data_IF_347457740664
#
_entry.id   IF_347457740664
#
_cell.length_a   1.000
_cell.length_b   1.000
_cell.length_c   1.000
_cell.angle_alpha   90.00
_cell.angle_beta   90.00
_cell.angle_gamma   90.00
#
_symmetry.space_group_name_H-M   'P 1'
#
loop_
_entity.id
_entity.type
_entity.pdbx_description
1 polymer ?
#
# COMPACT_ATOMS: atom_id res chain seq x y z
N UNK A 1 24.41 20.74 9.07
CA UNK A 1 23.72 19.33 8.91
C UNK A 1 24.61 18.48 8.78
N UNK A 2 24.80 17.02 9.92
CA UNK A 2 25.96 16.16 9.66
C UNK A 2 25.51 15.20 8.96
N UNK A 3 25.95 14.73 7.72
CA UNK A 3 25.37 13.91 6.62
C UNK A 3 25.99 12.37 7.09
N UNK A 4 25.21 11.58 7.23
CA UNK A 4 25.86 10.63 8.59
C UNK A 4 25.48 9.53 7.86
N UNK A 5 24.96 9.71 6.55
CA UNK A 5 25.20 8.52 5.97
C UNK A 5 25.44 8.87 4.52
N UNK A 6 26.46 9.73 3.91
CA UNK A 6 26.84 10.43 3.17
C UNK A 6 25.72 10.44 1.77
N UNK A 7 24.83 11.20 2.24
CA UNK A 7 24.31 10.63 0.54
C UNK A 7 24.04 12.27 -0.43
N UNK A 8 24.98 13.38 0.56
CA UNK A 8 25.05 14.24 0.02
C UNK A 8 26.64 14.25 -0.87
N UNK A 9 27.33 13.72 0.05
CA UNK A 9 29.45 13.70 0.12
C UNK A 9 30.29 12.31 0.03
N UNK A 10 29.48 11.16 -0.43
CA UNK A 10 29.65 10.00 -0.28
C UNK A 10 29.57 9.70 -1.96
N UNK A 11 30.27 8.84 -2.39
CA UNK A 11 30.65 7.72 -3.84
C UNK A 11 29.32 7.53 -4.21
N UNK A 12 29.29 7.56 -5.23
CA UNK A 12 27.65 7.40 -6.13
C UNK A 12 27.54 5.75 -6.06
N UNK A 13 28.59 4.98 -6.43
CA UNK A 13 28.18 3.38 -6.41
C UNK A 13 27.95 2.93 -5.19
N UNK A 14 28.62 3.57 -4.26
CA UNK A 14 28.81 3.00 -2.43
C UNK A 14 27.43 3.38 -1.96
N UNK A 15 27.07 4.74 -2.06
CA UNK A 15 25.37 5.26 -1.32
C UNK A 15 24.26 4.53 -2.20
N UNK A 16 24.37 4.25 -4.01
CA UNK A 16 23.62 3.78 -4.10
C UNK A 16 23.58 1.95 -3.84
N UNK A 17 24.61 1.31 -3.58
CA UNK A 17 24.68 0.34 -3.02
C UNK A 17 24.29 -0.09 -1.55
N UNK A 18 24.18 0.90 -0.47
CA UNK A 18 23.71 1.34 0.43
C UNK A 18 22.18 1.10 0.28
N UNK A 19 21.93 1.63 -0.18
CA UNK A 19 20.36 2.13 -0.41
C UNK A 19 19.48 1.22 -0.81
N UNK A 20 20.12 0.07 -2.31
CA UNK A 20 19.28 -0.28 -3.19
C UNK A 20 19.71 -2.04 -2.64
N UNK A 21 20.46 -2.03 -1.84
CA UNK A 21 20.52 -3.63 -1.32
C UNK A 21 19.35 -4.02 0.33
N UNK A 22 19.30 -3.11 0.82
CA UNK A 22 17.98 -3.26 1.93
C UNK A 22 16.84 -3.00 1.68
N UNK A 23 16.64 -1.96 0.24
CA UNK A 23 15.36 -1.71 -0.54
C UNK A 23 14.87 -3.11 -1.22
N UNK A 24 15.78 -3.75 -2.10
CA UNK A 24 15.50 -4.87 -2.54
C UNK A 24 15.30 -6.22 -1.69
N UNK A 25 15.72 -6.21 -0.93
CA UNK A 25 15.42 -7.49 0.45
C UNK A 25 14.12 -7.41 0.49
N UNK A 26 13.93 -5.84 1.46
CA UNK A 26 12.32 -5.65 1.28
C UNK A 26 11.49 -6.08 0.67
N UNK A 27 11.96 -5.74 -0.72
CA UNK A 27 10.90 -6.04 -2.05
C UNK A 27 10.46 -7.42 -1.76
N UNK A 28 11.38 -8.38 -1.65
CA UNK A 28 11.50 -9.55 -1.88
C UNK A 28 10.99 -10.13 -0.62
N UNK A 29 10.83 -10.05 0.55
CA UNK A 29 10.40 -9.98 1.68
C UNK A 29 8.43 -9.98 1.73
N UNK A 30 8.41 -8.67 0.75
CA UNK A 30 6.65 -8.33 0.16
C UNK A 30 6.19 -9.67 -0.28
N UNK A 31 7.28 -9.93 -1.58
CA UNK A 31 6.80 -10.82 -2.69
C UNK A 31 6.59 -12.55 -2.28
N UNK A 32 7.26 -12.57 -1.44
CA UNK A 32 7.08 -13.54 -0.42
C UNK A 32 6.29 -13.82 0.27
N UNK A 33 5.55 -12.87 1.13
CA UNK A 33 4.72 -13.00 1.57
C UNK A 33 3.44 -13.00 1.04
N UNK A 34 3.27 -12.48 0.00
CA UNK A 34 2.11 -12.20 -0.70
C UNK A 34 1.81 -13.99 -1.44
N UNK A 35 2.92 -14.22 -2.00
CA UNK A 35 3.07 -16.21 -2.48
C UNK A 35 2.93 -17.09 -1.18
N UNK A 36 3.11 -16.82 -0.26
CA UNK A 36 2.40 -17.70 1.07
C UNK A 36 1.24 -17.29 1.44
N UNK A 37 0.79 -16.10 1.67
CA UNK A 37 -0.49 -16.09 1.86
C UNK A 37 -1.46 -16.76 0.48
N UNK A 38 -1.31 -16.30 -0.69
CA UNK A 38 -2.25 -16.76 -1.70
C UNK A 38 -1.84 -18.33 -2.23
N UNK A 39 -0.95 -18.93 -1.57
CA UNK A 39 -0.92 -20.31 -0.52
C UNK A 39 -1.35 -21.23 -0.01
N UNK A 40 -1.12 -20.68 1.26
CA UNK A 40 -2.48 -20.91 2.42
C UNK A 40 -3.98 -20.81 2.05
N UNK A 41 -4.35 -19.51 1.32
CA UNK A 41 -5.90 -19.45 0.65
C UNK A 41 -5.58 -20.14 0.15
N UNK A 42 -5.11 -21.08 -1.02
CA UNK A 42 -5.60 -22.02 -1.61
C UNK A 42 -5.44 -23.24 -1.31
N UNK A 43 -4.76 -23.34 -0.32
CA UNK A 43 -5.07 -24.65 0.65
C UNK A 43 -6.79 -24.75 1.72
N UNK A 44 -7.35 -23.72 1.44
CA UNK A 44 -9.18 -23.65 2.25
C UNK A 44 -10.09 -24.13 1.32
N UNK A 45 -9.32 -24.37 0.11
CA UNK A 45 -10.65 -24.57 -0.89
C UNK A 45 -10.72 -23.96 -1.86
N UNK A 46 -11.61 -24.16 -3.27
CA UNK A 46 -11.61 -23.36 -4.05
C UNK A 46 -12.79 -22.06 -4.13
N UNK A 47 -13.49 -22.73 -3.05
CA UNK A 47 -14.55 -21.41 -2.80
C UNK A 47 -13.86 -20.02 -2.12
N UNK A 48 -12.88 -20.22 -1.43
CA UNK A 48 -11.97 -19.21 -0.40
C UNK A 48 -11.59 -18.57 -1.68
N UNK A 49 -10.57 -19.66 -2.33
CA UNK A 49 -9.74 -18.74 -3.28
C UNK A 49 -10.49 -18.33 -4.59
N UNK A 50 -11.91 -18.40 -4.67
CA UNK A 50 -12.67 -17.76 -5.56
C UNK A 50 -13.04 -16.29 -5.16
N UNK A 51 -13.21 -17.08 -3.66
CA UNK A 51 -13.73 -15.53 -3.15
C UNK A 51 -12.49 -14.28 -3.18
N UNK A 52 -11.27 -14.86 -2.77
CA UNK A 52 -10.22 -14.02 -2.71
C UNK A 52 -9.97 -13.20 -3.80
N UNK A 53 -10.04 -14.24 -5.34
CA UNK A 53 -9.84 -13.39 -6.62
C UNK A 53 -10.85 -12.39 -7.14
N UNK A 54 -11.81 -12.48 -6.60
CA UNK A 54 -13.12 -11.51 -6.31
C UNK A 54 -12.79 -10.02 -5.66
N UNK A 55 -12.13 -10.44 -4.58
CA UNK A 55 -11.84 -9.58 -3.48
C UNK A 55 -10.60 -8.66 -3.90
N UNK A 56 -9.27 -9.20 -5.01
CA UNK A 56 -7.88 -9.04 -5.38
C UNK A 56 -8.26 -7.30 -6.27
N UNK A 57 -8.96 -7.35 -7.13
CA UNK A 57 -8.94 -6.19 -8.00
C UNK A 57 -9.77 -4.85 -7.01
N UNK A 58 -10.37 -4.96 -5.90
CA UNK A 58 -11.11 -4.03 -4.83
C UNK A 58 -9.88 -3.71 -4.19
N UNK A 59 -9.25 -4.72 -3.55
CA UNK A 59 -8.10 -4.30 -2.74
C UNK A 59 -7.01 -3.81 -3.42
N UNK A 60 -6.65 -3.97 -4.88
CA UNK A 60 -5.67 -4.12 -5.64
C UNK A 60 -5.69 -2.40 -6.01
N UNK A 61 -7.18 -2.24 -6.48
CA UNK A 61 -7.64 -0.73 -6.80
C UNK A 61 -7.26 -0.03 -5.22
N UNK A 62 -7.87 0.26 -4.43
CA UNK A 62 -7.57 0.70 -2.83
C UNK A 62 -5.70 0.87 -2.62
N UNK A 63 -5.20 -0.19 -2.74
CA UNK A 63 -3.55 -0.48 -2.82
C UNK A 63 -2.90 0.96 -3.94
N UNK A 64 -3.57 0.72 -4.91
CA UNK A 64 -3.02 1.61 -5.89
C UNK A 64 -3.24 2.82 -5.86
N UNK A 65 -4.08 3.64 -4.79
CA UNK A 65 -4.82 5.00 -5.05
C UNK A 65 -3.80 5.44 -3.53
N UNK A 66 -3.92 4.32 -2.58
CA UNK A 66 -3.05 4.34 -1.19
C UNK A 66 -1.26 5.20 -1.72
N UNK A 67 -0.96 3.80 -2.42
CA UNK A 67 0.61 3.96 -3.06
C UNK A 67 0.43 5.10 -3.69
N UNK A 68 -0.45 5.69 -4.63
CA UNK A 68 0.23 7.19 -5.47
C UNK A 68 -0.21 8.41 -4.70
N UNK A 69 -1.17 8.12 -4.09
CA UNK A 69 -0.81 9.36 -2.48
C UNK A 69 0.80 9.36 -2.17
N UNK A 70 0.93 8.27 -1.47
CA UNK A 70 2.22 7.75 -0.59
C UNK A 70 3.74 8.19 -1.48
N UNK A 71 3.47 8.08 -2.73
CA UNK A 71 4.81 8.70 -3.62
C UNK A 71 4.67 9.89 -4.32
N UNK A 72 3.34 10.69 -4.45
CA UNK A 72 3.19 11.87 -4.84
C UNK A 72 3.44 12.67 -3.34
N UNK A 73 3.40 12.32 -2.13
CA UNK A 73 3.85 13.22 -0.93
C UNK A 73 5.41 12.66 -0.66
N UNK A 74 5.93 11.67 -1.25
CA UNK A 74 7.58 11.14 -1.24
C UNK A 74 8.12 12.56 -2.09
N UNK A 75 7.56 12.27 -2.94
CA UNK A 75 8.64 13.81 -4.39
C UNK A 75 8.72 15.15 -3.91
N UNK A 76 7.16 14.92 -3.49
CA UNK A 76 7.15 16.69 -3.16
C UNK A 76 7.85 17.13 -1.45
N UNK A 77 8.18 15.92 -0.62
CA UNK A 77 9.29 15.81 0.49
C UNK A 77 10.55 15.90 0.44
N UNK A 78 10.84 15.25 -0.58
CA UNK A 78 12.15 15.12 -1.04
C UNK A 78 12.54 16.33 -1.56
N UNK A 79 11.83 16.74 -2.59
CA UNK A 79 11.51 18.23 -2.97
C UNK A 79 11.89 19.65 -2.14
N UNK A 80 11.01 19.21 -0.99
CA UNK A 80 11.37 20.63 0.41
C UNK A 80 12.74 20.02 0.89
N UNK A 81 12.93 19.08 1.05
CA UNK A 81 14.42 18.51 1.66
C UNK A 81 15.43 18.96 1.42
N UNK A 82 15.55 18.94 0.06
CA UNK A 82 16.45 18.83 -1.17
C UNK A 82 17.09 20.64 -1.20
N UNK A 83 15.84 21.61 -0.83
CA UNK A 83 15.86 23.26 -0.96
C UNK A 83 16.09 23.56 0.34
N UNK A 84 16.24 22.67 1.32
CA UNK A 84 16.58 22.73 2.76
C UNK A 84 15.69 23.38 3.79
N UNK A 85 14.59 23.24 3.14
CA UNK A 85 13.39 23.92 3.78
C UNK A 85 12.74 22.98 4.36
N UNK A 86 13.67 22.32 5.73
CA UNK A 86 13.19 21.56 6.58
C UNK A 86 12.00 21.24 7.60
N UNK A 87 11.80 22.73 8.06
CA UNK A 87 10.51 23.17 8.62
C UNK A 87 8.99 23.49 7.69
N UNK A 88 9.31 23.43 6.67
CA UNK A 88 7.72 23.28 5.71
C UNK A 88 7.94 21.66 4.88
N UNK A 89 8.94 21.15 4.70
CA UNK A 89 8.84 19.76 4.69
C UNK A 89 7.96 19.15 5.74
N UNK A 90 8.65 19.39 6.92
CA UNK A 90 7.36 18.71 8.30
C UNK A 90 6.34 19.23 8.08
N UNK A 91 5.73 20.38 7.96
CA UNK A 91 4.48 20.69 8.21
C UNK A 91 3.77 20.20 6.89
N UNK A 92 4.53 19.87 5.41
CA UNK A 92 3.82 19.22 4.55
C UNK A 92 3.41 17.40 4.75
N UNK A 93 5.12 17.00 5.77
CA UNK A 93 4.25 16.05 5.63
C UNK A 93 3.09 15.87 6.97
N UNK A 94 2.87 16.21 7.85
CA UNK A 94 1.97 16.45 8.89
C UNK A 94 0.59 16.63 7.93
N UNK A 95 0.37 17.63 7.32
CA UNK A 95 -0.30 17.82 6.42
C UNK A 95 -1.16 16.56 4.73
N UNK A 96 0.32 16.34 4.95
CA UNK A 96 0.50 14.56 3.93
C UNK A 96 -0.58 13.73 4.70
N UNK A 97 0.16 13.20 5.61
CA UNK A 97 -0.13 11.79 6.58
C UNK A 97 -1.82 12.16 7.01
N UNK A 98 -2.12 13.29 7.58
CA UNK A 98 -3.91 13.84 7.75
C UNK A 98 -4.85 13.79 6.39
N UNK A 99 -4.10 14.40 5.65
CA UNK A 99 -4.91 13.73 4.12
C UNK A 99 -5.03 12.33 4.00
N UNK A 100 -3.82 11.89 3.94
CA UNK A 100 -4.01 10.12 3.64
C UNK A 100 -5.20 9.48 4.91
N UNK A 101 -4.94 9.60 5.90
CA UNK A 101 -5.27 9.13 7.41
C UNK A 101 -6.92 9.20 6.48
N UNK A 102 -7.45 10.18 6.13
CA UNK A 102 -8.91 10.95 5.39
C UNK A 102 -9.36 9.97 4.54
N UNK A 103 -8.25 10.27 3.80
CA UNK A 103 -8.36 9.37 2.32
C UNK A 103 -8.50 8.00 2.43
N UNK A 104 -7.71 7.34 3.41
CA UNK A 104 -7.94 5.95 3.89
C UNK A 104 -9.72 5.72 4.73
N UNK A 105 -9.63 6.55 5.67
CA UNK A 105 -11.07 6.19 6.53
C UNK A 105 -12.10 6.50 5.33
N UNK A 106 -12.17 7.10 4.36
CA UNK A 106 -13.73 7.79 3.91
C UNK A 106 -13.37 6.43 2.57
N UNK A 107 -12.18 5.74 2.09
CA UNK A 107 -11.82 4.73 1.22
C UNK A 107 -12.68 3.32 1.73
N UNK A 108 -12.18 3.41 3.09
CA UNK A 108 -12.48 1.89 3.94
C UNK A 108 -14.44 1.94 4.46
N UNK A 109 -14.43 3.36 4.57
CA UNK A 109 -16.08 3.21 4.68
C UNK A 109 -16.97 3.19 3.85
N UNK A 110 -16.29 3.82 2.43
CA UNK A 110 -17.41 3.48 1.24
C UNK A 110 -16.97 2.07 1.01
N UNK A 111 -15.96 1.19 1.29
CA UNK A 111 -15.74 0.37 0.53
C UNK A 111 -16.46 -0.66 1.63
N UNK A 112 -16.82 -0.63 3.20
CA UNK A 112 -17.73 -1.62 3.71
C UNK A 112 -19.24 -1.17 3.61
N UNK A 113 -19.36 -0.32 2.78
CA UNK A 113 -20.97 -0.06 2.71
C UNK A 113 -21.55 -0.66 1.19
N UNK A 114 -20.31 -0.30 0.02
CA UNK A 114 -20.70 -1.26 -0.82
C UNK A 114 -20.12 -2.52 -1.33
N UNK A 115 -19.89 -3.51 -0.22
CA UNK A 115 -18.93 -4.66 -0.53
C UNK A 115 -20.59 -5.44 -0.85
N UNK A 116 -21.99 -5.56 -0.67
CA UNK A 116 -22.70 -6.42 -1.29
C UNK A 116 -23.13 -6.36 -3.31
N UNK A 117 -23.34 -4.73 -3.28
CA UNK A 117 -23.67 -4.51 -4.55
C UNK A 117 -22.63 -4.00 -5.49
N UNK A 118 -21.32 -3.93 -5.05
CA UNK A 118 -20.12 -4.23 -5.92
C UNK A 118 -19.64 -5.74 -6.50
N UNK A 119 -19.67 -6.35 -5.08
CA UNK A 119 -19.54 -8.16 -5.48
C UNK A 119 -20.11 -8.50 -6.16
N UNK A 120 -21.98 -8.02 -6.17
CA UNK A 120 -22.91 -8.61 -7.08
C UNK A 120 -22.09 -8.39 -8.13
N UNK A 121 -22.56 -6.93 -8.69
CA UNK A 121 -21.69 -5.94 -10.03
C UNK A 121 -20.62 -6.96 -10.55
N UNK A 122 -19.58 -7.37 -9.47
CA UNK A 122 -18.36 -8.14 -10.51
C UNK A 122 -18.47 -9.49 -10.43
N UNK A 123 -19.81 -10.63 -10.69
CA UNK A 123 -20.51 -11.35 -10.97
C UNK A 123 -20.51 -12.32 -9.53
N UNK A 124 -20.40 -12.16 -8.14
CA UNK A 124 -20.01 -13.32 -7.56
C UNK A 124 -21.42 -13.51 -7.34
N UNK A 125 -21.88 -15.14 -6.72
CA UNK A 125 -22.56 -15.87 -6.66
C UNK A 125 -23.31 -15.46 -4.87
N UNK A 126 -24.42 -14.86 -4.87
CA UNK A 126 -24.60 -14.74 -3.42
C UNK A 126 -24.32 -15.37 -2.27
N UNK A 127 -24.17 -16.76 -2.65
CA UNK A 127 -24.10 -17.69 -1.67
C UNK A 127 -22.11 -17.13 -1.19
N UNK A 128 -21.22 -16.27 -1.78
CA UNK A 128 -20.16 -16.72 -1.46
C UNK A 128 -20.06 -14.90 -1.00
N UNK A 129 -21.12 -14.26 -0.72
CA UNK A 129 -21.10 -12.62 -0.28
C UNK A 129 -20.95 -12.57 1.89
N UNK A 130 -21.44 -13.85 2.06
CA UNK A 130 -21.11 -13.87 3.81
C UNK A 130 -19.23 -13.85 3.51
N UNK A 131 -18.51 -14.47 2.79
CA UNK A 131 -17.26 -15.14 2.70
C UNK A 131 -16.64 -14.06 2.21
N UNK A 132 -17.15 -13.37 1.58
CA UNK A 132 -16.32 -11.66 1.20
C UNK A 132 -16.46 -11.04 2.35
N UNK A 133 -18.06 -10.94 3.19
CA UNK A 133 -18.08 -9.65 4.30
C UNK A 133 -17.26 -10.33 5.05
N UNK A 134 -16.85 -11.20 5.58
CA UNK A 134 -15.74 -12.00 6.35
C UNK A 134 -14.24 -11.79 6.12
N UNK A 135 -14.10 -11.71 4.83
CA UNK A 135 -12.79 -11.12 4.55
C UNK A 135 -12.25 -9.51 4.39
N UNK A 136 -13.81 -8.92 4.22
CA UNK A 136 -13.42 -7.79 3.94
C UNK A 136 -13.98 -7.17 5.16
N UNK A 137 -14.38 -7.45 6.42
CA UNK A 137 -14.48 -6.78 7.88
C UNK A 137 -14.22 -7.23 8.81
N UNK A 138 -12.92 -8.44 8.68
CA UNK A 138 -12.26 -8.49 9.64
C UNK A 138 -10.92 -8.04 9.06
#
# INVERSE_FOLDING_TARGET
MHDKYGLLTGSIPKVLRQMTIPMTVGMIAILMFNLVDTFFISLLGTEALAAVSYTFPVTFTVNCITMGIGMGLSTNIGRLLGQGQAQDAARFTSHGVLLAVILVTLASTLGLFTIEPLFLMLGAEEKLIPLIEQYMAI
#
